data_IF_018678007663
#
_entry.id   IF_018678007663
#
_cell.length_a   1.000
_cell.length_b   1.000
_cell.length_c   1.000
_cell.angle_alpha   90.00
_cell.angle_beta   90.00
_cell.angle_gamma   90.00
#
_symmetry.space_group_name_H-M   'P 1'
#
loop_
_entity.id
_entity.type
_entity.pdbx_description
1 polymer ?
#
# COMPACT_ATOMS: atom_id res chain seq x y z
N UNK A 1 -14.49 -30.91 6.84
CA UNK A 1 -13.71 -29.87 7.80
C UNK A 1 -12.04 -29.51 6.88
N UNK A 2 -11.82 -29.95 6.20
CA UNK A 2 -10.79 -28.76 5.27
C UNK A 2 -11.07 -27.79 4.58
N UNK A 3 -12.37 -27.33 4.70
CA UNK A 3 -12.54 -26.19 3.96
C UNK A 3 -12.49 -24.69 4.60
N UNK A 4 -12.66 -24.93 5.78
CA UNK A 4 -12.71 -24.09 6.65
C UNK A 4 -11.03 -23.60 7.06
N UNK A 5 -10.09 -24.57 7.02
CA UNK A 5 -8.50 -24.54 7.53
C UNK A 5 -7.82 -23.64 6.52
N UNK A 6 -8.42 -24.10 5.16
CA UNK A 6 -7.86 -23.38 4.04
C UNK A 6 -8.09 -21.96 4.03
N UNK A 7 -9.33 -21.21 4.41
CA UNK A 7 -9.99 -19.91 4.45
C UNK A 7 -9.55 -19.26 5.59
N UNK A 8 -9.04 -20.28 6.88
CA UNK A 8 -8.23 -19.16 7.70
C UNK A 8 -7.16 -19.11 7.54
N UNK A 9 -6.38 -19.42 7.12
CA UNK A 9 -4.39 -19.36 6.24
C UNK A 9 -4.56 -18.35 5.32
N UNK A 10 -5.66 -18.19 3.90
CA UNK A 10 -5.87 -17.17 3.31
C UNK A 10 -6.14 -15.95 3.67
N UNK A 11 -6.50 -15.70 5.08
CA UNK A 11 -7.02 -14.67 5.63
C UNK A 11 -5.99 -13.81 6.76
N UNK A 12 -5.15 -14.83 7.43
CA UNK A 12 -3.94 -14.50 7.99
C UNK A 12 -3.03 -13.69 7.77
N UNK A 13 -2.90 -13.65 6.43
CA UNK A 13 -2.04 -12.99 5.28
C UNK A 13 -1.88 -11.80 5.04
N UNK A 14 -3.30 -11.23 5.34
CA UNK A 14 -3.52 -9.32 4.56
C UNK A 14 -3.65 -8.64 5.72
N UNK A 15 -2.62 -7.88 5.87
CA UNK A 15 -2.62 -6.33 7.40
C UNK A 15 -2.65 -5.75 6.85
N UNK A 16 -3.55 -4.40 7.64
CA UNK A 16 -3.31 -3.00 7.04
C UNK A 16 -2.35 -1.95 7.88
N UNK A 17 -1.32 -1.25 7.07
CA UNK A 17 -0.45 -0.87 7.86
C UNK A 17 -1.11 1.06 7.31
N UNK A 18 -0.52 1.53 8.55
CA UNK A 18 -1.17 3.06 8.54
C UNK A 18 0.73 3.83 7.94
N UNK A 19 0.87 4.13 7.16
CA UNK A 19 1.73 4.78 6.49
C UNK A 19 1.79 6.17 6.22
N UNK A 20 2.96 7.28 5.39
CA UNK A 20 2.93 8.27 5.04
C UNK A 20 3.23 8.06 3.66
N UNK A 21 2.95 8.93 2.61
CA UNK A 21 3.28 9.24 1.54
C UNK A 21 5.16 9.44 1.51
N UNK A 22 5.93 8.80 1.12
CA UNK A 22 7.23 8.82 0.99
C UNK A 22 7.97 9.95 -0.34
N UNK A 23 7.66 10.22 -0.87
CA UNK A 23 7.25 11.37 -1.83
C UNK A 23 7.44 12.41 -1.36
N UNK A 24 8.66 13.15 -1.74
CA UNK A 24 8.78 15.09 -1.64
C UNK A 24 7.72 15.33 -2.28
N UNK A 25 6.22 15.48 -1.73
CA UNK A 25 5.41 16.83 -1.96
C UNK A 25 4.56 17.24 -0.84
N UNK A 26 3.93 18.21 -0.92
CA UNK A 26 3.24 19.40 0.19
C UNK A 26 2.50 18.34 0.53
N UNK A 27 1.93 17.57 0.20
CA UNK A 27 0.69 16.72 0.56
C UNK A 27 0.49 15.96 1.62
N UNK A 28 1.76 15.74 1.97
CA UNK A 28 2.39 14.96 3.16
C UNK A 28 1.07 13.56 3.47
N UNK A 29 0.33 13.32 2.21
CA UNK A 29 -0.57 12.24 2.20
C UNK A 29 -0.26 10.87 3.37
N UNK A 30 -1.28 10.78 3.99
CA UNK A 30 -1.58 9.45 4.79
C UNK A 30 -1.85 8.57 4.62
N UNK A 31 -1.68 7.31 4.30
CA UNK A 31 -1.90 6.26 3.35
C UNK A 31 -2.45 4.80 4.15
N UNK A 32 -3.15 4.30 3.42
CA UNK A 32 -3.46 2.71 4.65
C UNK A 32 -3.06 1.85 3.59
N UNK A 33 -1.49 1.20 3.73
CA UNK A 33 -0.89 0.03 3.21
C UNK A 33 -1.76 -1.30 3.09
N UNK A 34 -2.11 -2.38 2.41
CA UNK A 34 -2.43 -3.45 2.44
C UNK A 34 -1.19 -4.40 1.75
N UNK A 35 -1.04 -4.91 2.96
CA UNK A 35 0.11 -6.08 2.60
C UNK A 35 -0.48 -7.67 2.58
N UNK A 36 -0.43 -8.22 1.74
CA UNK A 36 -0.48 -10.18 1.50
C UNK A 36 0.33 -10.37 1.50
N UNK A 37 0.85 -11.50 2.26
CA UNK A 37 1.75 -12.57 2.74
C UNK A 37 3.42 -11.54 2.23
N UNK A 38 3.58 -10.69 2.86
CA UNK A 38 4.70 -9.88 2.80
C UNK A 38 4.78 -8.55 1.35
N UNK A 39 4.03 -9.02 0.68
CA UNK A 39 3.90 -7.78 -0.52
C UNK A 39 2.32 -7.13 -0.42
N UNK A 40 2.85 -5.49 -1.04
CA UNK A 40 1.94 -4.39 -0.73
C UNK A 40 1.03 -4.46 -2.13
N UNK A 41 -0.21 -5.16 -1.89
CA UNK A 41 -1.29 -5.41 -2.68
C UNK A 41 -2.23 -4.11 -3.27
N UNK A 42 -2.31 -2.94 -2.08
CA UNK A 42 -3.06 -1.96 -2.34
C UNK A 42 -2.43 -0.99 -1.58
N UNK A 43 -2.14 0.45 -1.92
CA UNK A 43 -1.82 1.96 -1.42
C UNK A 43 -3.65 3.00 -1.60
N UNK A 44 -3.84 2.98 -0.79
CA UNK A 44 -4.77 3.98 -0.82
C UNK A 44 -5.04 5.34 0.16
N UNK A 45 -5.56 5.91 0.29
CA UNK A 45 -5.11 7.37 1.18
C UNK A 45 -5.59 7.30 2.80
N UNK A 46 -5.17 7.16 3.59
CA UNK A 46 -5.76 7.25 4.74
C UNK A 46 -6.86 8.35 5.42
N UNK A 47 -8.08 8.19 5.59
CA UNK A 47 -9.34 9.37 6.03
C UNK A 47 -8.93 10.04 7.66
N UNK A 48 -7.97 9.49 8.35
CA UNK A 48 -7.60 9.96 9.74
C UNK A 48 -6.47 11.19 9.25
N UNK A 49 -6.66 11.64 7.94
CA UNK A 49 -5.77 13.19 7.42
C UNK A 49 -6.28 14.08 7.69
N UNK A 50 -6.65 14.99 8.37
CA UNK A 50 -7.35 15.96 8.38
C UNK A 50 -7.27 17.19 7.47
N UNK A 51 -6.42 17.04 6.55
CA UNK A 51 -5.48 17.51 5.33
C UNK A 51 -6.72 17.17 4.15
N UNK A 52 -6.05 15.86 4.25
CA UNK A 52 -6.30 15.04 2.34
C UNK A 52 -7.32 14.28 2.92
N UNK A 53 -8.23 13.72 3.83
CA UNK A 53 -9.10 13.46 3.85
C UNK A 53 -9.69 11.96 3.39
N UNK A 54 -8.47 11.06 3.07
CA UNK A 54 -8.33 9.70 2.68
C UNK A 54 -8.66 9.86 0.59
N UNK A 55 -7.91 11.02 0.88
CA UNK A 55 -7.32 11.33 -0.79
C UNK A 55 -5.85 11.21 -0.74
N UNK A 56 -5.33 10.75 -2.19
CA UNK A 56 -4.03 10.00 -2.51
C UNK A 56 -4.24 10.43 -3.91
N UNK A 57 -2.95 10.97 -4.41
CA UNK A 57 -2.78 11.17 -5.79
C UNK A 57 -2.45 9.62 -7.27
N UNK A 58 -2.61 9.96 -7.74
CA UNK A 58 -2.56 8.46 -8.69
C UNK A 58 -0.93 7.96 -8.91
N UNK A 59 0.03 8.85 -7.98
CA UNK A 59 1.23 8.18 -7.85
C UNK A 59 1.15 7.59 -6.60
N UNK A 60 0.90 8.13 -5.49
CA UNK A 60 0.37 7.37 -4.40
C UNK A 60 -0.29 6.10 -4.51
N UNK A 61 -1.00 6.19 -5.13
CA UNK A 61 -1.84 5.11 -5.35
C UNK A 61 -1.29 3.92 -5.80
N UNK A 62 -0.21 4.14 -6.89
CA UNK A 62 -0.03 3.29 -7.89
C UNK A 62 1.86 3.03 -7.38
N UNK A 63 1.88 2.90 -5.62
CA UNK A 63 3.43 2.35 -5.25
C UNK A 63 2.96 1.23 -4.97
N UNK A 64 2.19 0.35 -4.77
CA UNK A 64 2.51 -1.11 -4.74
C UNK A 64 2.78 -1.56 -6.37
N UNK A 65 2.79 -1.19 -7.35
CA UNK A 65 3.08 -1.65 -7.98
C UNK A 65 4.81 -0.97 -8.57
N UNK A 66 5.32 0.27 -8.07
CA UNK A 66 6.55 1.10 -8.43
C UNK A 66 7.41 0.12 -7.17
N UNK A 67 6.97 -0.35 -6.31
CA UNK A 67 8.43 -0.60 -5.32
C UNK A 67 9.42 -1.47 -5.75
N UNK A 68 8.43 -2.65 -7.19
CA UNK A 68 9.02 -4.00 -7.11
C UNK A 68 9.60 -3.74 -8.73
N UNK A 69 10.04 -2.19 -8.94
CA UNK A 69 10.50 -2.05 -10.51
C UNK A 69 11.61 -1.04 -10.46
N UNK A 70 12.52 -1.37 -11.03
CA UNK A 70 13.84 -0.36 -10.81
C UNK A 70 13.42 0.31 -12.00
N UNK A 71 13.39 1.56 -11.76
CA UNK A 71 13.35 2.92 -13.09
C UNK A 71 14.29 3.11 -13.40
N UNK A 72 15.74 2.88 -12.57
CA UNK A 72 16.78 3.64 -13.08
C UNK A 72 17.68 2.06 -13.21
N UNK A 73 16.98 1.28 -13.93
CA UNK A 73 17.83 0.13 -14.85
C UNK A 73 19.53 1.19 -15.56
N UNK A 74 20.53 0.71 -15.06
CA UNK A 74 21.81 1.12 -15.13
C UNK A 74 21.84 1.91 -16.42
N UNK A 75 21.86 3.08 -16.78
CA UNK A 75 22.35 3.54 -18.39
C UNK A 75 23.76 3.40 -18.07
N UNK A 76 24.40 2.18 -19.08
CA UNK A 76 25.60 1.99 -19.68
C UNK A 76 25.71 2.84 -20.10
#
# INVERSE_FOLDING_TARGET
>A
MTCSFIMVYRLKLVMSIASVCPRDCYDTCFLKVVVRGGKVVSVVGDDANPITGGFTCPRGARDNVRVYVNKVAVRD
#
